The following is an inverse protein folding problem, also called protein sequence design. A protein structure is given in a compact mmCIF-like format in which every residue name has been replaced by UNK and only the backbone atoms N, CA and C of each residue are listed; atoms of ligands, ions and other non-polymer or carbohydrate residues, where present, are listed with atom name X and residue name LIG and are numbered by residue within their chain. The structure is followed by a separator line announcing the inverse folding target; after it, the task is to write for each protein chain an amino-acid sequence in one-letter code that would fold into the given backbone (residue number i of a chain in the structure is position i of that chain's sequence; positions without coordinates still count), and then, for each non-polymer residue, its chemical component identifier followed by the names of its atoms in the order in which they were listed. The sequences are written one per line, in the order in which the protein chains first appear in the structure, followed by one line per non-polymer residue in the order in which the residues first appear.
data_IF_130983620739
#
_entry.id   IF_130983620739
#
_cell.length_a   1.000
_cell.length_b   1.000
_cell.length_c   1.000
_cell.angle_alpha   90.00
_cell.angle_beta   90.00
_cell.angle_gamma   90.00
#
_symmetry.space_group_name_H-M   'P 1'
#
loop_
_entity.id
_entity.type
_entity.pdbx_description
1 polymer ?
#
# COMPACT_ATOMS: atom_id res chain seq x y z
N UNK A 1 14.67 -5.49 19.88
CA UNK A 1 15.28 -5.41 21.47
C UNK A 1 14.48 -6.42 21.59
N UNK A 2 15.12 -7.10 23.67
CA UNK A 2 14.32 -7.86 24.32
C UNK A 2 13.26 -6.32 25.49
N UNK A 3 12.48 -6.77 25.51
CA UNK A 3 11.65 -5.58 26.43
C UNK A 3 10.66 -6.67 26.96
N UNK A 4 10.12 -6.49 28.42
CA UNK A 4 9.25 -6.94 29.24
C UNK A 4 7.86 -6.84 28.87
N UNK A 5 7.54 -7.97 28.62
CA UNK A 5 5.94 -7.67 27.76
C UNK A 5 4.69 -7.49 29.29
N UNK A 6 4.06 -6.85 29.33
CA UNK A 6 2.73 -6.42 30.12
C UNK A 6 1.49 -7.35 29.45
N UNK A 7 1.15 -7.80 30.30
CA UNK A 7 -0.33 -9.06 30.69
C UNK A 7 -1.40 -7.80 30.17
N UNK A 8 -2.10 -7.82 29.28
CA UNK A 8 -3.23 -7.27 28.73
C UNK A 8 -4.31 -7.45 30.01
N UNK A 9 -4.21 -8.01 31.23
CA UNK A 9 -5.02 -7.69 32.28
C UNK A 9 -4.51 -6.48 33.22
N UNK A 10 -3.20 -6.14 32.94
CA UNK A 10 -2.74 -4.58 33.15
C UNK A 10 -3.72 -3.37 32.94
N UNK A 11 -3.85 -3.79 31.57
CA UNK A 11 -4.51 -2.45 30.61
C UNK A 11 -5.59 -1.91 31.27
N UNK A 12 -6.50 -2.09 31.82
CA UNK A 12 -7.43 -1.04 32.17
C UNK A 12 -7.49 -0.34 33.59
N UNK A 13 -6.03 -1.14 33.83
CA UNK A 13 -5.17 0.12 35.21
C UNK A 13 -4.54 1.16 34.40
N UNK A 14 -4.05 0.43 33.63
CA UNK A 14 -3.11 1.56 32.93
C UNK A 14 -3.97 2.53 31.81
N UNK A 15 -4.85 2.02 31.69
CA UNK A 15 -6.11 3.39 30.63
C UNK A 15 -6.50 4.54 32.29
N UNK A 16 -6.96 3.70 33.15
CA UNK A 16 -7.10 4.66 34.08
C UNK A 16 -6.41 5.50 34.81
N UNK A 17 -5.04 5.10 34.73
CA UNK A 17 -3.83 6.18 35.38
C UNK A 17 -3.56 7.07 34.10
N UNK A 18 -3.76 6.94 33.31
CA UNK A 18 -3.99 7.77 32.00
C UNK A 18 -4.98 8.63 30.99
N UNK A 19 -6.23 8.55 32.55
CA UNK A 19 -7.51 9.06 32.32
C UNK A 19 -8.36 8.88 30.94
N UNK A 20 -7.83 7.09 30.39
CA UNK A 20 -8.54 6.78 29.48
C UNK A 20 -9.44 6.21 29.92
N UNK A 21 -10.53 5.83 29.54
CA UNK A 21 -11.59 4.29 29.66
C UNK A 21 -11.72 3.65 28.96
N UNK A 22 -12.39 2.10 29.41
CA UNK A 22 -12.88 1.42 28.62
C UNK A 22 -14.23 0.58 29.50
N UNK A 23 -15.29 0.77 28.93
CA UNK A 23 -16.74 0.60 29.35
C UNK A 23 -17.30 -0.69 28.56
N UNK A 24 -17.82 -1.84 29.61
CA UNK A 24 -18.25 -3.06 29.18
C UNK A 24 -17.96 -3.51 28.15
N UNK A 25 -16.26 -3.53 27.93
CA UNK A 25 -15.71 -4.30 27.21
C UNK A 25 -14.33 -4.75 27.89
N UNK A 26 -13.77 -5.72 27.20
CA UNK A 26 -12.23 -5.91 27.82
C UNK A 26 -11.51 -6.90 26.41
N UNK A 27 -10.32 -6.98 26.50
CA UNK A 27 -9.63 -7.20 25.50
C UNK A 27 -9.20 -8.64 25.76
N UNK A 28 -9.74 -9.47 24.76
CA UNK A 28 -9.10 -11.36 25.19
C UNK A 28 -8.95 -11.48 23.46
N UNK A 29 -7.75 -12.79 23.89
CA UNK A 29 -7.24 -13.22 22.37
C UNK A 29 -8.37 -14.27 21.59
N UNK A 30 -8.64 -13.15 20.54
CA UNK A 30 -9.48 -14.02 19.43
C UNK A 30 -8.87 -15.26 18.45
N UNK A 31 -9.13 -16.29 18.37
CA UNK A 31 -9.33 -17.12 17.36
C UNK A 31 -8.98 -16.82 16.10
N UNK A 32 -7.61 -16.90 15.47
CA UNK A 32 -6.91 -16.94 14.26
C UNK A 32 -6.84 -15.11 14.07
N UNK A 33 -7.58 -13.94 14.98
CA UNK A 33 -7.14 -12.94 14.63
C UNK A 33 -6.22 -11.97 15.70
N UNK A 34 -5.82 -12.92 16.26
CA UNK A 34 -5.18 -12.33 17.52
C UNK A 34 -6.01 -12.03 18.84
N UNK A 35 -5.27 -10.73 19.86
CA UNK A 35 -5.88 -9.75 20.50
C UNK A 35 -7.18 -9.27 19.89
N UNK A 36 -8.55 -9.16 20.58
CA UNK A 36 -9.64 -8.33 20.17
C UNK A 36 -10.44 -7.60 21.48
N UNK A 37 -11.32 -7.11 21.12
CA UNK A 37 -12.16 -6.36 21.94
C UNK A 37 -13.32 -7.34 22.35
N UNK A 38 -14.00 -7.24 22.77
CA UNK A 38 -15.16 -8.40 23.46
C UNK A 38 -16.24 -7.37 24.77
N UNK A 39 -17.16 -7.66 24.20
CA UNK A 39 -18.32 -6.93 25.38
C UNK A 39 -18.37 -7.87 27.05
N UNK A 40 -18.43 -7.29 28.01
CA UNK A 40 -18.91 -7.67 29.33
C UNK A 40 -20.29 -7.91 29.27
N UNK A 41 -20.93 -7.43 28.58
CA UNK A 41 -22.29 -7.08 28.86
C UNK A 41 -22.97 -7.06 28.00
N UNK A 42 -24.92 -6.86 28.04
CA UNK A 42 -25.49 -7.07 26.95
C UNK A 42 -25.79 -5.54 26.37
N UNK A 43 -26.67 -5.08 25.44
CA UNK A 43 -26.97 -3.90 24.73
C UNK A 43 -27.46 -3.12 25.92
N UNK A 44 -28.39 -3.72 26.75
CA UNK A 44 -29.57 -2.84 27.77
C UNK A 44 -28.15 -1.87 28.82
N UNK A 45 -26.77 -2.67 28.98
CA UNK A 45 -26.21 -2.28 29.46
C UNK A 45 -25.51 -1.41 29.05
N UNK A 46 -24.74 -1.17 27.96
CA UNK A 46 -24.30 -0.62 26.96
C UNK A 46 -24.49 0.57 26.54
N UNK A 47 -25.50 0.46 25.81
CA UNK A 47 -26.39 1.52 25.41
C UNK A 47 -25.95 2.03 24.14
N UNK A 48 -25.74 3.31 23.96
CA UNK A 48 -25.08 3.91 22.71
C UNK A 48 -23.73 4.92 23.36
N UNK A 49 -23.59 4.35 24.76
CA UNK A 49 -21.99 5.33 25.65
C UNK A 49 -20.89 4.96 24.94
N UNK A 50 -19.57 5.46 25.03
CA UNK A 50 -18.32 5.52 24.10
C UNK A 50 -17.80 4.29 25.10
N UNK A 51 -17.57 3.33 24.30
CA UNK A 51 -16.91 1.60 24.74
C UNK A 51 -15.35 2.23 24.70
N UNK A 52 -14.90 3.06 24.33
CA UNK A 52 -13.73 3.50 24.81
C UNK A 52 -13.93 4.77 24.51
N UNK A 53 -13.18 5.58 25.32
CA UNK A 53 -12.53 7.21 25.25
C UNK A 53 -11.01 6.92 25.65
N UNK A 54 -9.99 7.49 24.89
CA UNK A 54 -8.57 8.22 24.81
C UNK A 54 -8.73 9.84 24.45
N UNK A 55 -8.12 10.25 25.45
CA UNK A 55 -7.89 11.40 26.05
C UNK A 55 -6.34 11.63 24.32
N UNK A 56 -6.80 12.95 24.12
CA UNK A 56 -6.12 13.66 23.23
C UNK A 56 -4.24 13.33 23.06
N UNK A 57 -4.19 13.56 24.39
CA UNK A 57 -2.54 13.33 25.35
C UNK A 57 -1.73 11.80 24.90
N UNK A 58 -3.09 11.22 25.01
CA UNK A 58 -2.51 9.72 24.34
C UNK A 58 -2.59 8.94 23.18
N UNK A 59 -2.95 10.28 21.66
CA UNK A 59 -3.05 9.92 20.42
C UNK A 59 -1.34 10.00 20.20
N UNK A 60 -1.23 9.31 19.65
CA UNK A 60 0.18 9.84 19.35
C UNK A 60 0.08 9.55 17.42
N UNK A 61 0.38 10.88 16.77
CA UNK A 61 0.49 11.55 15.79
C UNK A 61 1.95 12.25 15.73
N UNK A 62 1.89 13.31 14.79
CA UNK A 62 3.01 14.26 14.20
C UNK A 62 3.15 15.68 15.43
N UNK A 63 1.73 16.06 15.75
CA UNK A 63 1.84 17.06 16.91
C UNK A 63 2.45 16.61 18.50
N UNK A 64 1.65 14.95 18.58
CA UNK A 64 2.53 14.44 19.98
C UNK A 64 4.08 14.08 19.82
N UNK A 65 4.53 13.76 18.81
CA UNK A 65 5.78 13.86 18.56
C UNK A 65 6.75 15.44 18.66
N UNK A 66 6.21 16.28 18.17
CA UNK A 66 7.01 17.51 18.10
C UNK A 66 6.23 18.04 19.77
N UNK A 67 5.66 17.79 20.34
CA UNK A 67 5.16 18.19 22.14
C UNK A 67 6.41 17.91 22.59
N UNK A 68 6.17 16.40 22.41
CA UNK A 68 7.70 15.45 23.10
C UNK A 68 8.74 15.45 22.86
N UNK A 69 9.18 16.59 21.74
CA UNK A 69 10.49 17.05 21.22
C UNK A 69 10.79 18.33 21.70
N UNK A 70 9.83 18.85 22.29
CA UNK A 70 9.73 20.28 23.12
C UNK A 70 10.17 20.16 24.36
N UNK A 71 10.22 18.34 25.34
CA UNK A 71 10.14 18.33 26.44
C UNK A 71 11.50 17.58 26.73
N UNK A 72 12.17 16.60 25.79
CA UNK A 72 13.33 16.32 25.66
C UNK A 72 14.00 16.26 24.80
N UNK A 73 15.08 17.06 24.90
CA UNK A 73 16.26 18.11 24.69
C UNK A 73 17.18 16.71 23.26
N UNK A 74 17.19 15.79 24.25
CA UNK A 74 18.13 14.93 23.19
C UNK A 74 17.27 14.15 22.19
N UNK A 75 15.94 14.14 22.30
CA UNK A 75 15.55 13.25 21.64
C UNK A 75 15.18 14.62 20.18
N UNK A 76 15.04 15.55 20.58
CA UNK A 76 15.19 16.92 19.60
C UNK A 76 16.01 17.04 18.91
N UNK A 77 17.01 16.36 19.46
CA UNK A 77 18.25 16.33 18.76
C UNK A 77 18.09 15.40 17.54
N UNK A 78 17.98 14.26 18.31
CA UNK A 78 17.58 13.04 17.00
C UNK A 78 16.62 12.95 16.52
N UNK A 79 15.32 13.86 16.26
CA UNK A 79 14.66 14.13 15.46
C UNK A 79 15.26 15.21 14.44
N UNK A 80 15.14 16.26 15.19
CA UNK A 80 16.02 17.34 14.06
C UNK A 80 17.42 16.56 12.81
N UNK A 81 17.93 15.95 13.20
CA UNK A 81 19.17 15.10 12.80
C UNK A 81 18.50 13.91 11.47
N UNK A 82 17.54 13.22 11.72
CA UNK A 82 17.07 11.67 11.65
C UNK A 82 15.73 12.38 10.98
N UNK A 83 14.71 13.14 11.64
CA UNK A 83 13.10 12.79 10.96
C UNK A 83 12.86 14.02 10.04
N UNK A 84 11.93 14.78 9.90
CA UNK A 84 11.24 15.32 9.36
C UNK A 84 11.09 14.99 7.81
N UNK A 85 11.16 13.53 7.76
CA UNK A 85 11.21 13.49 6.01
C UNK A 85 9.51 12.96 5.84
N UNK A 86 8.65 12.76 6.68
CA UNK A 86 7.15 12.64 6.53
C UNK A 86 7.07 11.72 7.94
N UNK A 87 5.30 12.15 8.56
CA UNK A 87 4.99 12.32 9.98
C UNK A 87 5.05 10.89 10.21
N UNK A 88 4.93 10.03 9.39
CA UNK A 88 5.42 8.56 9.96
C UNK A 88 6.42 8.51 10.26
N UNK A 89 7.43 8.67 9.25
CA UNK A 89 8.77 8.60 9.75
C UNK A 89 9.51 9.19 10.97
N UNK A 90 8.58 10.24 11.96
CA UNK A 90 8.95 10.56 12.89
C UNK A 90 7.75 9.76 14.28
N UNK A 91 6.70 9.51 13.78
CA UNK A 91 6.17 8.70 14.43
C UNK A 91 7.15 7.17 14.99
N UNK A 92 7.46 6.66 13.97
CA UNK A 92 8.66 5.38 13.79
C UNK A 92 9.74 5.72 14.98
N UNK A 93 10.47 7.12 14.67
CA UNK A 93 11.37 7.48 15.05
C UNK A 93 11.23 7.34 16.81
N UNK A 94 10.34 8.18 16.85
CA UNK A 94 9.47 8.06 18.57
C UNK A 94 9.47 6.68 19.00
N UNK A 95 8.44 5.68 18.36
CA UNK A 95 8.39 4.63 19.01
C UNK A 95 9.37 3.88 18.98
N UNK A 96 10.60 3.61 18.36
CA UNK A 96 11.69 3.36 18.35
C UNK A 96 12.44 3.74 19.41
N UNK A 97 12.15 5.00 19.88
CA UNK A 97 13.13 5.33 21.20
C UNK A 97 11.86 4.76 22.21
N UNK A 98 11.34 5.07 22.12
CA UNK A 98 10.20 4.29 23.25
C UNK A 98 10.37 3.25 23.19
N UNK A 99 10.37 2.38 22.48
CA UNK A 99 11.24 0.92 22.88
C UNK A 99 12.24 0.32 23.44
N UNK A 100 13.29 1.46 22.72
CA UNK A 100 14.81 1.27 23.32
C UNK A 100 14.48 1.77 25.46
N UNK A 101 13.71 2.71 25.73
CA UNK A 101 13.68 3.34 26.78
C UNK A 101 12.61 2.01 27.94
N UNK A 102 12.12 1.53 27.37
CA UNK A 102 11.37 0.68 27.96
C UNK A 102 12.40 -0.81 27.82
N UNK A 103 13.21 -1.30 26.89
CA UNK A 103 13.82 -2.20 26.73
C UNK A 103 14.89 -1.90 28.14
N UNK A 104 15.12 -0.48 28.51
CA UNK A 104 16.56 -0.13 29.08
C UNK A 104 16.24 0.70 29.97
N UNK A 105 15.30 0.52 31.17
CA UNK A 105 14.44 1.84 32.15
C UNK A 105 15.59 2.44 32.61
N UNK A 106 16.54 1.52 33.20
CA UNK A 106 17.78 2.03 34.24
C UNK A 106 18.50 3.01 33.28
N UNK A 107 18.77 2.88 32.57
CA UNK A 107 19.72 3.86 31.10
C UNK A 107 19.02 5.55 31.15
N UNK A 108 18.09 5.86 31.68
CA UNK A 108 17.12 6.97 31.14
C UNK A 108 17.50 7.46 29.96
N UNK A 109 17.58 7.03 28.56
CA UNK A 109 18.25 7.54 27.54
C UNK A 109 16.90 8.35 26.96
N UNK A 110 15.85 8.85 27.30
CA UNK A 110 14.28 9.49 27.10
C UNK A 110 13.70 9.64 28.37
N UNK A 111 12.55 10.76 28.19
CA UNK A 111 11.61 11.34 28.84
C UNK A 111 10.80 9.88 28.99
N UNK A 112 10.42 9.27 29.76
CA UNK A 112 9.34 8.37 29.98
C UNK A 112 7.84 8.59 29.78
N UNK A 113 6.80 8.31 29.22
CA UNK A 113 5.54 9.05 29.09
C UNK A 113 4.74 7.46 29.04
N UNK A 114 3.29 7.47 28.86
CA UNK A 114 2.18 7.09 28.79
C UNK A 114 2.99 5.68 27.81
N UNK A 115 3.52 5.87 26.45
CA UNK A 115 3.69 5.15 25.41
C UNK A 115 5.09 4.62 25.87
N UNK A 116 6.01 4.71 26.84
CA UNK A 116 7.01 3.67 27.02
C UNK A 116 6.44 2.59 27.97
N UNK A 117 4.67 2.01 28.51
CA UNK A 117 4.39 1.77 28.60
C UNK A 117 3.80 0.99 27.95
N UNK A 118 3.11 1.56 27.28
CA UNK A 118 2.03 1.16 26.45
C UNK A 118 2.96 0.03 25.29
N UNK A 119 3.99 0.42 24.52
CA UNK A 119 5.11 -0.83 23.72
C UNK A 119 4.90 -2.23 24.00
N UNK A 120 4.78 -2.17 26.07
CA UNK A 120 4.97 -3.28 26.45
C UNK A 120 3.77 -4.27 26.15
N UNK A 121 2.64 -3.86 25.82
CA UNK A 121 1.34 -4.25 25.87
C UNK A 121 1.51 -4.74 23.91
N UNK A 122 2.15 -4.44 23.37
CA UNK A 122 2.19 -4.48 21.52
C UNK A 122 2.56 -5.90 21.10
N UNK A 123 1.98 -6.75 20.52
CA UNK A 123 3.01 -7.91 19.83
C UNK A 123 4.43 -7.41 19.57
N UNK A 124 5.51 -8.52 19.64
CA UNK A 124 6.31 -8.89 18.78
C UNK A 124 6.06 -9.12 17.21
N UNK A 125 5.56 -9.99 16.80
CA UNK A 125 4.80 -10.91 16.18
C UNK A 125 3.75 -10.61 15.44
N UNK A 126 3.95 -8.77 14.48
CA UNK A 126 2.88 -8.84 13.77
C UNK A 126 3.21 -9.39 12.47
N UNK A 127 1.73 -10.29 12.25
CA UNK A 127 1.69 -11.26 11.02
C UNK A 127 1.64 -10.13 9.75
N UNK A 128 2.72 -9.24 9.63
CA UNK A 128 2.71 -8.73 7.89
C UNK A 128 4.13 -8.96 7.83
N UNK A 129 4.00 -9.00 5.95
CA UNK A 129 5.11 -9.41 5.28
C UNK A 129 6.68 -9.48 5.70
N UNK A 130 6.25 -8.00 5.98
CA UNK A 130 8.13 -7.37 6.52
C UNK A 130 8.34 -8.29 7.73
N UNK A 131 7.88 -8.55 8.56
CA UNK A 131 8.29 -9.32 9.88
C UNK A 131 8.21 -10.88 9.72
N UNK A 132 7.63 -11.76 8.32
CA UNK A 132 7.87 -13.21 8.38
C UNK A 132 9.20 -13.69 8.12
N UNK A 133 9.53 -14.98 8.23
CA UNK A 133 10.48 -15.98 8.28
C UNK A 133 10.69 -15.66 6.57
N UNK A 134 12.12 -15.66 6.13
CA UNK A 134 12.37 -15.46 4.63
C UNK A 134 11.72 -16.94 3.72
N UNK A 135 11.82 -17.95 4.08
CA UNK A 135 10.54 -19.04 3.57
C UNK A 135 9.50 -18.62 3.09
N UNK A 136 8.82 -17.90 4.26
CA UNK A 136 7.34 -17.85 4.13
C UNK A 136 7.31 -16.71 3.07
N UNK A 137 8.36 -15.91 3.01
CA UNK A 137 8.32 -14.37 1.87
C UNK A 137 8.41 -15.23 0.85
N UNK A 138 9.13 -16.28 0.66
CA UNK A 138 8.85 -16.84 -0.86
C UNK A 138 7.92 -17.08 -0.99
N UNK A 139 6.85 -17.38 -0.85
CA UNK A 139 5.89 -18.15 -1.32
C UNK A 139 5.12 -16.71 -1.82
N UNK A 140 4.73 -15.85 -1.30
CA UNK A 140 4.54 -14.31 -1.89
C UNK A 140 5.28 -14.19 -3.37
N UNK A 141 6.22 -14.79 -3.99
CA UNK A 141 7.04 -14.54 -5.49
C UNK A 141 6.13 -14.96 -6.40
N UNK A 142 6.08 -13.80 -6.96
CA UNK A 142 4.99 -14.27 -8.64
C UNK A 142 3.76 -13.53 -8.05
N UNK A 143 3.12 -13.47 -6.67
CA UNK A 143 1.81 -12.54 -6.43
C UNK A 143 1.96 -11.04 -6.88
N UNK A 144 1.26 -10.19 -6.82
CA UNK A 144 0.98 -8.70 -6.63
C UNK A 144 1.64 -8.17 -5.24
N UNK A 145 1.93 -8.48 -4.60
CA UNK A 145 2.64 -8.10 -3.67
C UNK A 145 3.98 -8.53 -3.73
N UNK A 146 4.66 -9.13 -4.79
CA UNK A 146 6.40 -9.24 -4.31
C UNK A 146 6.81 -7.68 -4.42
N UNK A 147 6.42 -7.31 -5.32
CA UNK A 147 7.01 -6.02 -6.17
C UNK A 147 7.20 -4.72 -4.72
N UNK A 148 5.62 -4.63 -4.08
CA UNK A 148 5.58 -4.19 -3.23
C UNK A 148 6.31 -4.37 -2.10
N UNK A 149 6.41 -5.77 -1.57
CA UNK A 149 7.12 -5.84 -0.20
C UNK A 149 8.22 -5.70 -0.15
N UNK A 150 9.16 -5.94 -1.56
CA UNK A 150 10.35 -6.19 -1.50
C UNK A 150 10.81 -4.17 -1.89
N UNK A 151 10.22 -3.29 -2.56
CA UNK A 151 10.02 -2.45 -2.59
C UNK A 151 10.06 -1.41 -1.01
N UNK A 152 9.50 -1.80 -0.04
CA UNK A 152 9.07 -1.50 1.15
C UNK A 152 10.26 -2.09 2.00
N UNK A 153 10.77 -3.62 1.91
CA UNK A 153 11.45 -3.74 3.14
C UNK A 153 13.12 -2.64 2.28
N UNK A 154 13.34 -2.84 0.98
CA UNK A 154 14.56 -1.29 0.72
C UNK A 154 13.96 -0.20 1.29
N UNK A 155 13.06 0.06 1.23
CA UNK A 155 13.32 1.28 1.86
C UNK A 155 13.00 1.49 3.27
N UNK A 156 12.93 0.56 3.86
CA UNK A 156 12.93 0.21 5.49
C UNK A 156 14.58 0.15 5.43
N UNK A 157 15.20 -0.56 4.81
CA UNK A 157 16.49 -0.99 5.09
C UNK A 157 17.19 0.64 4.59
N UNK A 158 16.99 1.20 3.96
CA UNK A 158 17.65 2.38 3.60
C UNK A 158 17.08 3.60 4.52
N UNK A 159 15.71 3.85 5.48
CA UNK A 159 15.60 4.52 6.37
C UNK A 159 16.78 4.40 7.57
N UNK A 160 16.70 3.38 7.94
CA UNK A 160 17.44 2.64 8.84
C UNK A 160 18.93 2.68 8.67
N UNK A 161 19.59 2.83 7.25
CA UNK A 161 20.77 2.94 7.53
C UNK A 161 21.24 4.61 7.57
N UNK A 162 19.80 5.42 6.94
CA UNK A 162 20.19 6.73 7.33
C UNK A 162 20.20 7.12 8.56
N UNK A 163 19.15 6.56 9.65
CA UNK A 163 19.49 6.97 11.07
C UNK A 163 20.88 6.10 11.75
N UNK A 164 21.32 4.93 11.21
CA UNK A 164 22.69 4.88 11.38
C UNK A 164 23.85 6.01 11.61
N UNK A 165 23.52 6.51 10.46
CA UNK A 165 24.71 7.20 9.85
C UNK A 165 24.33 9.00 10.34
N UNK A 166 23.08 9.39 10.25
CA UNK A 166 23.04 10.62 11.12
C UNK A 166 23.22 10.27 12.72
N UNK A 167 22.76 9.06 13.18
CA UNK A 167 22.50 9.44 15.28
C UNK A 167 23.98 9.16 15.18
N UNK A 168 25.02 8.61 14.50
CA UNK A 168 26.38 7.92 15.42
C UNK A 168 27.07 9.32 15.06
N UNK A 169 26.77 10.09 14.39
CA UNK A 169 27.12 11.53 14.42
C UNK A 169 27.18 12.50 16.05
N UNK A 170 25.92 11.65 16.39
CA UNK A 170 25.35 12.53 17.49
C UNK A 170 25.99 11.87 19.26
N UNK A 171 26.71 11.70 19.53
CA UNK A 171 27.87 11.37 21.02
C UNK A 171 26.49 10.68 21.67
N UNK A 172 25.86 11.51 22.15
CA UNK A 172 24.40 10.59 22.77
C UNK A 172 24.27 9.72 22.46
N UNK A 173 23.61 9.64 20.86
CA UNK A 173 22.69 8.43 20.37
C UNK A 173 23.78 7.51 19.73
N UNK A 174 24.69 7.95 19.29
CA UNK A 174 25.64 6.56 19.58
C UNK A 174 26.22 6.07 20.60
N UNK A 175 26.17 6.23 21.64
CA UNK A 175 26.19 5.69 22.62
C UNK A 175 24.83 4.70 22.74
N UNK A 176 23.65 5.40 22.94
CA UNK A 176 22.48 5.34 22.86
C UNK A 176 21.96 3.95 21.89
N UNK A 177 22.44 3.96 20.92
CA UNK A 177 21.93 3.13 20.10
C UNK A 177 22.83 1.90 19.36
N UNK A 178 24.88 2.50 19.42
CA UNK A 178 25.13 1.57 18.71
C UNK A 178 26.41 1.15 19.77
N UNK A 179 26.68 1.79 20.42
CA UNK A 179 28.37 1.51 21.50
C UNK A 179 27.55 0.56 22.22
N UNK A 180 25.94 0.54 22.73
CA UNK A 180 25.38 -0.53 23.78
C UNK A 180 25.97 -1.54 23.85
N UNK A 181 25.28 -2.21 24.87
CA UNK A 181 25.51 -4.15 24.79
C UNK A 181 24.44 -4.67 24.31
N UNK A 182 23.31 -3.74 23.56
CA UNK A 182 21.99 -4.13 22.87
C UNK A 182 22.11 -3.11 22.17
N UNK A 183 22.51 -3.34 20.85
CA UNK A 183 22.42 -2.58 19.97
C UNK A 183 21.11 -2.38 19.31
N UNK A 184 20.68 -1.40 18.85
CA UNK A 184 19.56 -1.45 17.77
C UNK A 184 19.76 -2.18 16.64
N UNK A 185 18.87 -2.71 16.02
CA UNK A 185 18.87 -3.51 14.89
C UNK A 185 17.95 -3.44 13.66
N UNK A 186 17.72 -3.60 12.79
CA UNK A 186 16.94 -3.31 11.08
C UNK A 186 15.53 -3.88 11.81
N UNK A 187 15.76 -5.05 12.60
CA UNK A 187 14.43 -5.99 12.88
C UNK A 187 13.53 -5.22 13.65
N UNK A 188 14.32 -4.12 14.58
CA UNK A 188 13.63 -3.26 15.45
C UNK A 188 12.54 -2.43 14.43
N UNK A 189 13.48 -2.12 13.33
CA UNK A 189 12.63 -0.71 12.78
C UNK A 189 11.85 -1.15 12.00
N UNK A 190 11.50 -2.43 11.39
CA UNK A 190 10.42 -3.23 11.09
C UNK A 190 9.46 -3.82 11.92
N UNK A 191 9.97 -3.54 13.25
CA UNK A 191 8.89 -3.51 14.16
C UNK A 191 7.96 -2.61 14.35
N UNK A 192 8.86 -1.32 14.74
CA UNK A 192 7.98 -0.43 14.88
C UNK A 192 7.03 0.20 13.77
N UNK A 193 7.70 -0.35 12.02
CA UNK A 193 7.19 -0.23 11.05
C UNK A 193 5.82 -1.25 10.84
N UNK A 194 5.83 -1.94 11.21
CA UNK A 194 4.72 -2.84 11.61
C UNK A 194 3.89 -2.93 12.46
N UNK A 195 4.01 -2.12 13.62
CA UNK A 195 3.37 -1.34 14.74
C UNK A 195 2.36 -0.43 14.04
N UNK A 196 3.33 0.42 13.44
CA UNK A 196 2.17 1.45 13.10
C UNK A 196 1.34 0.92 11.96
N UNK A 197 2.05 0.91 10.97
CA UNK A 197 1.32 0.58 9.39
C UNK A 197 -0.15 -0.72 10.09
N UNK A 198 0.34 -1.49 10.76
CA UNK A 198 -1.12 -1.93 11.08
C UNK A 198 -1.78 -1.78 11.82
N UNK A 199 -2.27 -0.58 12.93
CA UNK A 199 -2.69 0.30 13.56
C UNK A 199 -3.38 1.43 13.22
N UNK A 200 -2.59 2.36 12.31
CA UNK A 200 -2.73 3.40 12.09
C UNK A 200 -4.35 3.80 11.46
N UNK A 201 -4.40 4.71 12.62
CA UNK A 201 -6.28 5.27 11.81
C UNK A 201 -6.06 6.29 11.25
N UNK A 202 -7.21 6.82 10.40
CA UNK A 202 -7.02 8.33 10.42
C UNK A 202 -8.13 9.41 10.60
N UNK A 203 -7.74 10.17 11.58
CA UNK A 203 -8.34 10.79 12.41
C UNK A 203 -8.73 12.38 11.23
N UNK A 204 -9.78 12.61 11.37
CA UNK A 204 -10.37 13.62 10.73
C UNK A 204 -9.73 15.16 11.04
N UNK A 205 -9.08 15.75 12.04
CA UNK A 205 -8.20 16.46 12.17
C UNK A 205 -7.12 16.14 12.78
N UNK A 206 -6.55 15.31 13.19
CA UNK A 206 -5.11 14.83 13.59
C UNK A 206 -4.59 14.12 12.50
N UNK A 207 -5.20 13.77 11.66
CA UNK A 207 -4.25 12.40 10.41
C UNK A 207 -4.49 11.50 10.88
N UNK A 208 -2.80 10.97 10.46
CA UNK A 208 -2.40 9.61 10.69
C UNK A 208 -2.56 9.11 11.99
N UNK A 209 -2.75 8.45 13.11
CA UNK A 209 -2.25 8.41 14.61
C UNK A 209 -2.35 7.22 14.75
N UNK A 210 -2.12 7.02 15.90
CA UNK A 210 -1.88 5.76 16.76
C UNK A 210 -2.80 5.81 17.86
N UNK A 211 -3.76 5.39 18.52
CA UNK A 211 -4.61 5.30 19.28
C UNK A 211 -4.79 3.97 20.67
N UNK A 212 -4.12 4.29 21.40
CA UNK A 212 -4.05 2.82 22.62
C UNK A 212 -5.10 2.52 22.55
N UNK A 213 -4.97 1.31 22.68
CA UNK A 213 -6.76 0.34 22.76
C UNK A 213 -7.55 0.31 21.86
N UNK A 214 -7.46 1.32 21.39
CA UNK A 214 -8.78 0.97 20.00
C UNK A 214 -8.00 0.28 18.81
N UNK A 215 -6.16 0.52 18.80
CA UNK A 215 -6.00 -0.28 17.78
C UNK A 215 -5.77 -1.51 17.78
N UNK A 216 -6.54 -2.04 19.10
CA UNK A 216 -6.89 -3.79 19.22
C UNK A 216 -7.96 -4.08 18.54
N UNK A 217 -9.14 -3.60 18.24
CA UNK A 217 -10.52 -3.58 17.53
C UNK A 217 -9.85 -4.23 16.04
N UNK A 218 -10.57 -5.94 16.00
CA UNK A 218 -10.28 -5.98 14.86
C UNK A 218 -11.48 -6.08 13.84
N UNK A 219 -10.78 -5.98 12.57
CA UNK A 219 -11.37 -5.82 11.86
C UNK A 219 -12.81 -6.46 11.23
N UNK A 220 -13.93 -6.06 10.86
CA UNK A 220 -15.28 -6.56 10.30
C UNK A 220 -15.87 -5.96 8.87
N UNK A 221 -16.05 -6.77 7.95
CA UNK A 221 -16.72 -6.21 6.81
C UNK A 221 -18.62 -5.24 7.15
N UNK A 222 -18.75 -6.34 8.66
CA UNK A 222 -20.22 -5.98 9.17
C UNK A 222 -19.29 -5.44 10.61
N UNK A 223 -18.61 -4.41 10.47
CA UNK A 223 -18.53 -3.59 11.73
C UNK A 223 -19.63 -3.79 12.91
N UNK A 224 -19.30 -3.64 13.86
CA UNK A 224 -20.41 -3.19 15.22
C UNK A 224 -20.14 -1.87 15.75
N UNK A 225 -18.36 -1.22 15.86
CA UNK A 225 -18.50 0.13 16.14
C UNK A 225 -17.91 1.02 15.24
N UNK A 226 -17.83 2.16 15.71
CA UNK A 226 -17.13 3.36 14.58
C UNK A 226 -16.39 3.96 15.68
N UNK A 227 -14.90 4.43 15.33
CA UNK A 227 -14.17 5.42 15.67
C UNK A 227 -14.33 6.90 15.45
N UNK A 228 -14.90 8.06 16.25
CA UNK A 228 -14.36 9.33 16.13
C UNK A 228 -13.71 10.32 16.94
N UNK A 229 -13.26 11.34 16.14
CA UNK A 229 -12.34 11.79 17.14
C UNK A 229 -13.01 13.48 17.31
N UNK A 230 -13.61 13.86 18.79
CA UNK A 230 -14.26 14.46 19.39
C UNK A 230 -13.64 15.74 19.45
N UNK A 231 -14.69 16.87 19.07
CA UNK A 231 -14.06 18.72 19.34
C UNK A 231 -12.96 18.71 20.30
N UNK A 232 -12.70 17.93 21.36
CA UNK A 232 -11.45 18.34 22.03
C UNK A 232 -10.15 17.40 21.83
N UNK A 233 -10.53 16.89 20.64
CA UNK A 233 -9.26 15.94 20.52
C UNK A 233 -9.03 14.33 20.49
N UNK A 234 -9.95 14.18 21.83
CA UNK A 234 -10.23 12.98 22.23
C UNK A 234 -11.05 11.65 20.84
N UNK A 235 -10.53 10.56 21.08
CA UNK A 235 -10.79 9.77 20.11
C UNK A 235 -11.91 8.39 20.94
N UNK A 236 -13.50 8.44 20.56
CA UNK A 236 -14.25 7.43 21.37
C UNK A 236 -14.43 6.10 20.71
N UNK A 237 -14.67 5.36 20.50
CA UNK A 237 -15.33 4.28 20.10
C UNK A 237 -16.62 3.94 20.43
N UNK A 238 -17.81 4.24 19.30
CA UNK A 238 -18.88 4.09 19.63
C UNK A 238 -19.62 2.72 18.61
N UNK A 239 -20.84 2.13 19.69
CA UNK A 239 -21.56 1.60 18.67
C UNK A 239 -22.40 1.59 17.63
N UNK A 240 -22.58 0.87 16.89
CA UNK A 240 -22.95 1.28 15.46
C UNK A 240 -24.23 1.55 15.67
N UNK A 241 -25.31 3.19 15.49
CA UNK A 241 -26.54 2.92 15.66
C UNK A 241 -27.91 1.38 15.15
N UNK A 242 -28.01 1.06 16.27
CA UNK A 242 -28.92 0.14 15.96
C UNK A 242 -28.58 -1.41 16.21
N UNK A 243 -27.02 -1.23 16.25
CA UNK A 243 -26.21 -2.60 16.77
C UNK A 243 -26.43 -3.15 18.46
N UNK A 244 -27.27 -4.17 17.66
CA UNK A 244 -27.17 -5.24 19.62
C UNK A 244 -25.83 -5.92 19.73
N UNK A 245 -25.25 -6.00 20.91
CA UNK A 245 -24.41 -6.84 21.23
C UNK A 245 -25.15 -7.93 22.50
N UNK A 246 -24.25 -9.07 21.88
CA UNK A 246 -24.69 -9.70 23.36
C UNK A 246 -23.72 -9.73 24.31
N UNK A 247 -23.25 -10.59 25.42
CA UNK A 247 -21.95 -10.76 26.67
C UNK A 247 -21.41 -11.56 25.46
N UNK A 248 -19.49 -11.30 25.69
CA UNK A 248 -18.86 -11.88 24.79
C UNK A 248 -18.89 -11.62 23.46
N UNK A 249 -19.20 -10.41 23.15
CA UNK A 249 -19.62 -10.80 21.53
C UNK A 249 -18.08 -9.93 21.30
N UNK A 250 -17.26 -10.10 19.87
CA UNK A 250 -16.52 -9.24 19.61
C UNK A 250 -16.77 -8.15 19.15
N UNK A 251 -16.18 -6.65 19.69
CA UNK A 251 -16.10 -5.10 18.96
C UNK A 251 -15.60 -5.30 17.93
N UNK A 252 -15.80 -4.98 16.71
CA UNK A 252 -15.04 -4.88 15.58
C UNK A 252 -15.58 -3.35 14.60
N UNK A 253 -13.98 -2.97 13.91
CA UNK A 253 -14.12 -1.33 13.16
C UNK A 253 -14.49 -2.15 11.69
N UNK A 254 -14.72 -1.34 10.43
CA UNK A 254 -14.08 -1.35 9.08
C UNK A 254 -12.61 -0.85 9.63
N UNK A 255 -11.91 -1.60 8.96
CA UNK A 255 -10.59 -0.92 8.42
C UNK A 255 -10.70 -0.22 6.63
N UNK A 256 -11.75 -0.34 5.92
CA UNK A 256 -12.11 0.17 4.52
C UNK A 256 -12.77 -1.11 3.53
N UNK A 257 -13.95 -0.87 3.43
CA UNK A 257 -14.73 -1.69 2.37
C UNK A 257 -14.14 -1.97 0.89
N UNK A 258 -12.64 -1.39 0.59
CA UNK A 258 -11.83 -1.25 -1.06
C UNK A 258 -10.88 -2.01 -1.32
N UNK A 259 -10.54 -2.74 -0.19
CA UNK A 259 -8.95 -2.76 0.61
C UNK A 259 -8.71 -4.21 -0.43
N UNK A 260 -7.98 -4.24 -0.93
CA UNK A 260 -7.53 -5.65 -1.78
C UNK A 260 -7.48 -6.94 -1.23
N UNK A 261 -7.16 -8.07 -1.25
CA UNK A 261 -6.66 -8.69 -0.51
C UNK A 261 -5.24 -8.32 -0.44
N UNK A 262 -4.22 -8.48 -1.32
CA UNK A 262 -3.18 -7.99 -1.54
C UNK A 262 -2.77 -6.84 -0.18
N UNK A 263 -3.28 -5.89 -0.07
CA UNK A 263 -3.45 -4.70 0.41
C UNK A 263 -3.53 -5.27 1.90
N UNK A 264 -4.75 -5.72 2.09
CA UNK A 264 -5.20 -6.74 3.64
C UNK A 264 -4.02 -7.14 4.15
N UNK A 265 -3.56 -8.27 3.30
CA UNK A 265 -2.00 -8.61 3.46
C UNK A 265 -1.12 -7.95 4.23
N UNK A 266 -0.73 -6.81 3.38
CA UNK A 266 0.66 -6.02 3.45
C UNK A 266 0.46 -5.04 4.24
N UNK A 267 -0.64 -4.98 4.43
CA UNK A 267 -0.53 -3.78 5.98
C UNK A 267 -1.46 -4.08 7.13
N UNK A 268 -1.80 -4.89 7.01
CA UNK A 268 -2.71 -5.48 8.20
C UNK A 268 -1.79 -7.06 8.78
N UNK A 269 -1.23 -8.03 7.89
CA UNK A 269 -0.66 -9.35 7.95
C UNK A 269 -2.04 -10.56 7.83
N UNK A 270 -3.03 -10.11 7.57
CA UNK A 270 -4.07 -10.97 7.06
C UNK A 270 -4.88 -11.09 6.10
N UNK A 271 -5.66 -12.00 5.67
CA UNK A 271 -6.84 -12.01 4.46
C UNK A 271 -8.11 -12.59 4.94
N UNK A 272 -8.91 -11.74 4.57
CA UNK A 272 -10.39 -11.96 4.78
C UNK A 272 -11.33 -12.37 3.87
N UNK A 273 -11.92 -13.94 4.15
CA UNK A 273 -12.55 -14.76 3.01
C UNK A 273 -13.78 -14.06 1.94
N UNK A 274 -14.31 -12.98 2.76
CA UNK A 274 -15.10 -11.95 2.45
C UNK A 274 -15.73 -11.14 1.82
N UNK A 275 -13.90 -10.25 1.23
CA UNK A 275 -13.88 -9.21 0.39
C UNK A 275 -14.56 -9.72 -0.43
N UNK A 276 -15.73 -8.35 -0.56
CA UNK A 276 -16.67 -8.44 -1.65
C UNK A 276 -16.11 -7.60 -2.58
N UNK A 277 -15.30 -6.99 -2.92
CA UNK A 277 -14.27 -6.87 -3.71
C UNK A 277 -12.90 -7.23 -3.75
N UNK A 278 -12.84 -8.32 -5.36
CA UNK A 278 -11.44 -8.73 -5.67
C UNK A 278 -10.84 -7.96 -6.36
N UNK A 279 -9.84 -7.21 -5.79
CA UNK A 279 -9.38 -5.92 -6.90
C UNK A 279 -7.76 -6.65 -7.02
N UNK A 280 -7.16 -6.31 -8.22
CA UNK A 280 -5.85 -6.61 -8.45
C UNK A 280 -5.22 -5.29 -9.06
N UNK A 281 -3.77 -4.75 -9.11
CA UNK A 281 -3.48 -3.99 -9.67
C UNK A 281 -1.88 -4.18 -10.31
N UNK A 282 -1.71 -4.19 -11.22
CA UNK A 282 -0.36 -5.02 -12.28
C UNK A 282 0.54 -4.13 -12.58
N UNK A 283 1.40 -3.74 -12.08
CA UNK A 283 2.35 -2.61 -12.93
C UNK A 283 2.72 -2.73 -14.40
N UNK A 284 2.62 -2.26 -15.33
CA UNK A 284 2.58 -2.37 -16.75
C UNK A 284 3.83 -1.81 -17.42
N UNK A 285 5.19 -1.81 -17.91
CA UNK A 285 6.06 -1.62 -18.26
C UNK A 285 5.66 -1.60 -20.12
N UNK A 286 6.40 -0.48 -20.20
CA UNK A 286 6.40 0.46 -21.89
C UNK A 286 7.06 -0.74 -22.76
N UNK A 287 6.42 -0.98 -23.98
CA UNK A 287 6.73 -2.10 -24.63
C UNK A 287 8.10 -1.82 -24.86
N UNK A 288 9.08 -2.89 -24.98
CA UNK A 288 10.37 -2.77 -25.73
C UNK A 288 10.64 -2.14 -26.65
N UNK A 289 10.27 -1.96 -27.81
CA UNK A 289 10.94 -1.76 -28.91
C UNK A 289 9.86 -0.53 -29.81
N UNK A 290 8.73 0.45 -28.51
CA UNK A 290 8.14 1.09 -28.11
C UNK A 290 9.09 2.65 -28.28
N UNK A 291 9.21 3.52 -29.65
CA UNK A 291 10.42 4.86 -29.90
C UNK A 291 9.98 5.64 -29.15
N UNK A 292 8.35 5.77 -28.57
CA UNK A 292 7.87 6.67 -27.98
C UNK A 292 7.60 6.35 -26.55
N UNK A 293 8.23 5.48 -26.08
CA UNK A 293 8.06 4.38 -24.66
C UNK A 293 8.68 5.33 -23.47
N UNK A 294 9.97 6.45 -23.59
CA UNK A 294 10.30 7.09 -22.61
C UNK A 294 9.81 8.31 -22.50
N UNK A 295 9.18 9.20 -23.76
CA UNK A 295 8.17 10.26 -23.78
C UNK A 295 6.92 10.31 -23.32
N UNK A 296 6.29 8.72 -23.19
CA UNK A 296 4.91 8.05 -22.72
C UNK A 296 5.01 8.01 -21.42
N UNK A 297 6.25 7.74 -20.91
CA UNK A 297 6.52 7.49 -19.45
C UNK A 297 6.75 8.76 -18.67
N UNK A 298 6.93 9.86 -19.34
CA UNK A 298 7.34 10.86 -18.73
C UNK A 298 6.37 12.07 -18.95
N UNK A 299 5.38 12.12 -19.29
CA UNK A 299 4.39 12.97 -20.03
C UNK A 299 2.68 11.69 -18.29
N UNK A 300 3.14 10.61 -18.47
CA UNK A 300 2.38 10.24 -17.79
C UNK A 300 2.17 10.03 -16.28
N UNK A 301 1.56 11.46 -15.68
CA UNK A 301 0.97 11.64 -14.43
C UNK A 301 0.67 10.23 -13.61
N UNK A 302 -0.10 9.14 -13.87
CA UNK A 302 -0.11 8.22 -12.80
C UNK A 302 0.92 7.13 -12.84
N UNK A 303 0.11 5.99 -12.23
CA UNK A 303 1.11 4.67 -12.03
C UNK A 303 1.17 3.77 -13.04
N UNK A 304 1.68 3.41 -14.08
CA UNK A 304 1.06 2.60 -15.52
C UNK A 304 0.86 1.29 -15.32
N UNK A 305 -0.22 1.15 -14.98
CA UNK A 305 -0.86 -0.48 -14.33
C UNK A 305 -1.74 -0.90 -15.06
N UNK A 306 -2.37 -2.01 -14.65
CA UNK A 306 -3.89 -2.54 -15.14
C UNK A 306 -4.24 -2.57 -14.03
N UNK A 307 -5.52 -2.02 -13.82
CA UNK A 307 -6.54 -2.46 -12.66
C UNK A 307 -7.83 -3.02 -13.01
N UNK A 308 -7.61 -4.14 -12.18
CA UNK A 308 -8.48 -5.07 -12.26
C UNK A 308 -9.92 -5.12 -11.13
N UNK A 309 -11.19 -5.39 -11.27
CA UNK A 309 -11.83 -5.34 -10.30
C UNK A 309 -12.94 -6.42 -10.71
N UNK A 310 -13.10 -7.22 -9.51
CA UNK A 310 -14.27 -8.21 -10.13
C UNK A 310 -15.55 -7.83 -8.94
N UNK A 311 -16.45 -7.55 -9.29
CA UNK A 311 -17.81 -7.19 -8.21
C UNK A 311 -18.99 -8.23 -8.66
N UNK A 312 -19.28 -8.83 -7.67
CA UNK A 312 -20.05 -10.17 -8.32
C UNK A 312 -19.70 -11.20 -9.04
N UNK A 313 -20.56 -11.27 -10.11
CA UNK A 313 -19.10 -11.97 -11.48
C UNK A 313 -19.08 -11.37 -12.62
N UNK A 314 -19.11 -9.76 -12.52
CA UNK A 314 -18.80 -8.95 -13.63
C UNK A 314 -17.30 -8.64 -13.25
N UNK A 315 -16.44 -8.92 -14.56
CA UNK A 315 -15.23 -8.39 -14.43
C UNK A 315 -14.92 -6.61 -14.96
N UNK A 316 -14.37 -6.03 -14.43
CA UNK A 316 -14.29 -4.53 -14.98
C UNK A 316 -12.73 -4.18 -14.64
N UNK A 317 -11.87 -3.96 -16.08
CA UNK A 317 -10.89 -3.78 -15.95
C UNK A 317 -10.57 -2.22 -16.65
N UNK A 318 -9.62 -1.53 -15.98
CA UNK A 318 -8.84 -0.43 -16.75
C UNK A 318 -7.38 0.02 -16.69
N UNK A 319 -7.08 0.42 -18.07
CA UNK A 319 -5.19 0.51 -18.25
C UNK A 319 -5.57 1.80 -19.33
N UNK A 320 -5.24 3.26 -18.78
CA UNK A 320 -5.19 4.33 -19.11
C UNK A 320 -3.80 4.39 -19.94
N UNK A 321 -2.47 3.71 -19.39
CA UNK A 321 -1.74 3.42 -20.03
C UNK A 321 -1.42 2.85 -20.85
N UNK A 322 -2.06 1.42 -21.05
CA UNK A 322 -2.22 0.94 -22.09
C UNK A 322 -2.02 1.14 -23.71
N UNK A 323 -3.42 1.92 -23.40
CA UNK A 323 -3.94 2.85 -24.67
C UNK A 323 -3.14 3.72 -25.02
N UNK A 324 -2.43 4.80 -23.94
CA UNK A 324 -1.09 5.37 -24.64
C UNK A 324 -0.05 4.84 -24.86
N UNK A 325 0.59 3.90 -24.30
CA UNK A 325 1.49 2.49 -24.73
C UNK A 325 1.45 1.79 -26.11
N UNK A 326 0.13 1.73 -26.79
CA UNK A 326 -0.09 1.31 -28.09
C UNK A 326 -0.54 2.16 -29.08
N UNK A 327 -0.52 3.41 -28.88
CA UNK A 327 -0.21 4.60 -29.93
C UNK A 327 1.00 5.04 -30.28
N UNK A 328 1.19 5.39 -31.74
CA UNK A 328 2.12 5.92 -32.44
C UNK A 328 2.26 6.68 -33.26
N UNK A 329 3.49 7.46 -33.78
CA UNK A 329 3.15 8.86 -34.55
C UNK A 329 2.31 8.22 -35.69
N UNK A 330 1.84 7.24 -36.72
CA UNK A 330 0.86 7.21 -37.81
C UNK A 330 -0.05 6.56 -37.07
N UNK A 331 -0.36 6.77 -36.07
CA UNK A 331 -1.59 6.61 -35.24
C UNK A 331 -2.31 8.12 -34.89
N UNK A 332 -1.49 9.33 -34.97
CA UNK A 332 -1.87 10.85 -34.87
C UNK A 332 -1.25 10.84 -33.20
N UNK A 333 -0.32 10.18 -32.59
CA UNK A 333 0.55 10.78 -31.35
C UNK A 333 1.90 11.21 -31.95
N UNK A 334 2.09 12.42 -31.29
CA UNK A 334 3.20 12.78 -31.38
C UNK A 334 4.16 13.89 -30.49
N UNK A 335 5.30 13.65 -29.47
CA UNK A 335 5.85 14.79 -28.77
C UNK A 335 6.69 16.34 -29.16
N UNK A 336 6.43 17.16 -28.73
CA UNK A 336 6.80 17.94 -29.39
C UNK A 336 7.55 18.82 -27.94
N UNK A 337 9.50 19.22 -28.38
CA UNK A 337 9.69 20.16 -26.61
C UNK A 337 9.67 21.89 -26.92
N UNK A 338 8.88 22.40 -26.41
CA UNK A 338 8.39 23.51 -26.03
C UNK A 338 9.01 24.25 -25.37
N UNK A 339 9.48 25.45 -25.47
CA UNK A 339 10.57 26.25 -24.76
C UNK A 339 9.73 27.81 -24.39
N UNK A 340 9.54 27.53 -23.00
CA UNK A 340 8.67 28.57 -22.21
C UNK A 340 9.28 29.75 -22.46
N UNK A 341 8.66 31.05 -22.41
CA UNK A 341 9.12 32.27 -21.97
C UNK A 341 10.38 32.51 -21.42
N UNK A 342 10.56 31.59 -20.26
CA UNK A 342 11.16 31.81 -19.14
C UNK A 342 12.46 30.98 -19.46
N UNK A 343 12.44 30.43 -20.81
CA UNK A 343 13.75 29.27 -20.59
C UNK A 343 13.34 28.23 -20.33
N UNK A 344 12.55 27.36 -19.60
CA UNK A 344 12.41 26.04 -19.44
C UNK A 344 12.00 24.99 -20.24
N UNK A 345 11.84 24.31 -20.53
CA UNK A 345 12.20 23.46 -21.90
C UNK A 345 10.65 22.32 -21.47
N UNK A 346 9.76 22.09 -21.94
CA UNK A 346 8.47 21.29 -21.33
C UNK A 346 8.85 20.11 -22.91
N UNK A 347 8.48 18.70 -22.46
CA UNK A 347 8.02 17.73 -23.35
C UNK A 347 6.40 17.70 -23.17
N UNK A 348 5.68 18.41 -24.07
CA UNK A 348 4.66 17.73 -24.75
C UNK A 348 3.86 17.35 -25.93
N UNK A 349 3.02 16.42 -25.15
CA UNK A 349 2.11 15.45 -25.66
C UNK A 349 0.90 15.89 -26.68
N UNK A 350 0.52 15.67 -28.01
CA UNK A 350 -0.01 15.71 -28.67
C UNK A 350 -1.14 14.40 -29.50
N UNK A 351 -2.28 14.96 -29.61
CA UNK A 351 -3.18 14.04 -30.40
C UNK A 351 -4.25 14.66 -31.28
N UNK A 352 -3.62 14.12 -32.80
CA UNK A 352 -4.29 14.99 -33.89
C UNK A 352 -3.90 16.28 -34.00
N UNK A 353 -2.65 17.04 -33.45
CA UNK A 353 -2.69 18.13 -33.34
C UNK A 353 -2.60 19.50 -32.15
N UNK A 354 -3.73 18.42 -31.23
CA UNK A 354 -4.68 18.89 -29.90
C UNK A 354 -3.66 18.65 -28.72
N UNK A 355 -3.20 19.62 -28.75
CA UNK A 355 -2.53 19.28 -27.03
C UNK A 355 -3.52 18.77 -25.91
N UNK A 356 -2.60 17.85 -25.29
CA UNK A 356 -3.41 16.44 -24.61
C UNK A 356 -2.41 16.57 -23.74
N UNK A 357 -1.67 17.11 -23.28
CA UNK A 357 -0.20 16.53 -22.11
C UNK A 357 -0.83 16.38 -20.67
N UNK A 358 -1.79 16.85 -20.31
CA UNK A 358 -2.19 16.82 -19.22
C UNK A 358 -3.91 15.66 -19.40
N UNK A 359 -3.93 15.04 -20.11
CA UNK A 359 -5.02 14.11 -20.59
C UNK A 359 -4.19 12.68 -20.76
N UNK A 360 -3.24 12.38 -19.93
CA UNK A 360 -2.71 11.03 -20.31
C UNK A 360 -3.55 10.12 -19.64
N UNK A 361 -4.26 10.31 -18.59
CA UNK A 361 -4.95 9.04 -18.18
C UNK A 361 -6.52 8.94 -18.80
N UNK A 362 -6.97 10.06 -19.53
CA UNK A 362 -7.90 9.55 -20.36
C UNK A 362 -8.27 9.50 -21.76
N UNK A 363 -6.53 8.85 -22.35
CA UNK A 363 -6.60 8.27 -23.62
C UNK A 363 -7.65 7.73 -24.04
N UNK A 364 -8.68 6.55 -23.44
CA UNK A 364 -9.43 5.62 -23.72
C UNK A 364 -10.77 6.66 -24.24
N UNK A 365 -11.08 7.05 -23.92
CA UNK A 365 -12.07 8.50 -24.18
C UNK A 365 -11.66 9.21 -25.71
N UNK A 366 -9.95 9.98 -25.42
CA UNK A 366 -9.34 10.75 -26.32
C UNK A 366 -9.67 10.08 -28.05
N UNK A 367 -9.29 8.44 -27.63
CA UNK A 367 -9.56 7.41 -28.73
C UNK A 367 -10.81 7.02 -28.97
N UNK A 368 -11.60 7.27 -28.64
CA UNK A 368 -13.00 6.41 -28.87
C UNK A 368 -13.95 7.06 -29.87
N UNK A 369 -13.30 8.52 -30.64
CA UNK A 369 -13.92 9.13 -31.57
C UNK A 369 -12.91 8.66 -33.29
N UNK A 370 -12.39 7.76 -32.65
CA UNK A 370 -10.94 7.82 -33.71
C UNK A 370 -11.73 6.46 -34.69
N UNK A 371 -11.02 6.87 -36.13
CA UNK A 371 -11.85 6.09 -37.10
C UNK A 371 -11.07 4.43 -37.12
N UNK A 372 -10.11 4.11 -36.38
CA UNK A 372 -9.09 3.31 -35.34
C UNK A 372 -9.54 2.72 -34.38
N UNK A 373 -10.45 3.09 -33.83
CA UNK A 373 -10.74 3.08 -32.15
C UNK A 373 -10.52 1.59 -31.86
N UNK A 374 -11.44 0.75 -32.63
CA UNK A 374 -10.94 -0.40 -32.55
C UNK A 374 -10.20 -1.34 -32.74
N UNK A 375 -9.44 -0.37 -33.64
CA UNK A 375 -7.74 -1.32 -33.96
C UNK A 375 -6.77 -0.85 -32.74
N UNK A 376 -7.15 0.23 -32.08
CA UNK A 376 -6.68 0.83 -31.04
C UNK A 376 -6.97 -0.52 -29.49
N UNK A 377 -8.11 -0.29 -29.78
CA UNK A 377 -9.28 -1.63 -28.57
C UNK A 377 -8.13 -2.89 -28.40
N UNK A 378 -7.91 -3.53 -29.56
CA UNK A 378 -7.55 -4.39 -30.04
C UNK A 378 -6.15 -4.57 -29.91
N UNK A 379 -5.67 -3.79 -30.06
CA UNK A 379 -3.67 -3.59 -29.39
C UNK A 379 -3.84 -3.73 -28.55
N UNK A 380 -4.69 -2.51 -27.32
CA UNK A 380 -4.48 -2.62 -25.57
C UNK A 380 -5.03 -3.88 -25.11
N UNK A 381 -6.36 -4.86 -25.95
CA UNK A 381 -6.69 -5.99 -25.13
C UNK A 381 -5.56 -7.12 -25.78
N UNK A 382 -4.64 -6.79 -26.33
CA UNK A 382 -3.33 -7.96 -26.39
C UNK A 382 -2.43 -7.24 -25.52
N UNK A 383 -1.98 -6.18 -25.71
CA UNK A 383 -0.90 -6.36 -24.31
C UNK A 383 -1.38 -6.40 -22.88
N UNK A 384 -2.45 -6.33 -22.28
CA UNK A 384 -3.63 -6.74 -21.83
C UNK A 384 -3.64 -7.56 -21.42
N UNK A 385 -3.88 -8.88 -22.66
CA UNK A 385 -4.08 -10.07 -21.99
C UNK A 385 -2.52 -10.61 -21.82
N UNK A 386 -1.80 -10.38 -22.98
CA UNK A 386 0.06 -10.65 -22.90
C UNK A 386 0.41 -10.93 -21.02
N UNK A 387 0.27 -9.36 -20.84
CA UNK A 387 0.63 -9.31 -19.15
C UNK A 387 -0.32 -9.80 -18.14
N UNK A 388 -1.25 -10.22 -18.42
CA UNK A 388 -1.82 -11.13 -17.33
C UNK A 388 -1.47 -12.69 -17.32
N UNK A 389 -1.35 -13.30 -18.74
CA UNK A 389 -0.98 -14.48 -19.17
C UNK A 389 0.68 -14.60 -18.55
N UNK A 390 1.47 -13.49 -18.50
CA UNK A 390 3.00 -13.69 -17.80
C UNK A 390 2.63 -13.63 -16.14
N UNK A 391 1.50 -13.05 -15.66
CA UNK A 391 1.65 -12.82 -14.09
C UNK A 391 1.00 -14.31 -13.85
N UNK A 392 0.15 -15.01 -14.77
CA UNK A 392 -0.55 -16.17 -14.39
C UNK A 392 0.59 -17.49 -14.37
N UNK A 393 1.38 -17.63 -15.68
CA UNK A 393 2.84 -18.02 -15.36
C UNK A 393 3.28 -17.61 -14.43
N UNK A 394 4.12 -16.25 -13.85
CA UNK A 394 4.63 -16.70 -12.54
C UNK A 394 4.02 -17.32 -11.43
N UNK A 395 2.54 -17.10 -11.52
CA UNK A 395 1.77 -17.15 -10.20
C UNK A 395 2.39 -18.96 -10.12
N UNK A 396 2.42 -19.75 -11.19
CA UNK A 396 2.52 -21.26 -11.13
C UNK A 396 4.00 -21.68 -11.02
N UNK A 397 4.96 -20.60 -10.94
CA UNK A 397 6.57 -21.05 -10.70
C UNK A 397 6.88 -21.08 -9.33
N UNK A 398 6.08 -21.79 -8.29
CA UNK A 398 6.35 -21.44 -6.71
C UNK A 398 5.87 -23.04 -6.80
N UNK A 399 6.96 -23.75 -6.67
CA UNK A 399 6.84 -25.46 -6.49
C UNK A 399 6.74 -25.51 -4.90
N UNK A 400 5.57 -26.47 -4.20
CA UNK A 400 5.41 -26.57 -2.90
C UNK A 400 4.87 -26.30 -2.52
N UNK A 401 4.17 -24.43 -3.15
CA UNK A 401 3.09 -23.94 -2.31
C UNK A 401 2.03 -24.03 -1.66
N UNK A 402 1.37 -25.37 -2.32
CA UNK A 402 -0.17 -25.65 -1.91
C UNK A 402 0.22 -26.85 -0.63
N UNK A 403 1.58 -27.27 -0.74
CA UNK A 403 2.12 -28.45 0.39
C UNK A 403 2.39 -27.89 1.30
N UNK A 404 2.82 -26.50 1.68
CA UNK A 404 3.31 -25.26 2.81
C UNK A 404 2.11 -24.79 2.97
N UNK A 405 1.09 -24.75 2.58
CA UNK A 405 0.35 -23.92 3.26
C UNK A 405 -0.61 -23.97 4.10
N UNK A 406 -0.42 -25.71 4.85
CA UNK A 406 -0.64 -26.03 6.07
C UNK A 406 0.25 -25.93 7.58
N UNK A 407 1.55 -25.36 6.97
CA UNK A 407 2.94 -25.07 8.25
C UNK A 407 2.53 -24.33 9.40
N UNK A 408 2.19 -23.08 8.35
CA UNK A 408 1.63 -21.54 9.20
C UNK A 408 0.97 -20.99 8.96
N UNK A 409 0.50 -19.77 9.59
CA UNK A 409 -0.85 -19.34 9.10
C UNK A 409 -0.18 -17.46 8.31
N UNK A 410 1.18 -17.81 8.34
CA UNK A 410 2.06 -17.08 6.98
C UNK A 410 1.53 -17.64 5.60
N UNK A 411 1.90 -18.81 5.42
CA UNK A 411 1.87 -20.08 4.48
C UNK A 411 0.47 -19.85 3.81
N UNK A 412 -0.46 -20.67 4.97
CA UNK A 412 -1.76 -20.18 4.73
C UNK A 412 -1.77 -19.13 3.47
N UNK A 413 -1.91 -17.22 4.42
CA UNK A 413 -2.11 -15.78 3.76
C UNK A 413 -1.61 -16.09 2.37
N UNK A 414 -0.06 -16.33 2.21
CA UNK A 414 0.57 -16.56 1.10
C UNK A 414 -0.24 -17.10 -0.20
N UNK A 415 -0.85 -18.64 0.37
CA UNK A 415 -1.48 -19.63 -0.46
C UNK A 415 -2.90 -19.13 -0.83
N UNK A 416 -3.16 -18.51 -0.02
CA UNK A 416 -4.71 -17.98 -0.42
C UNK A 416 -4.85 -16.62 -1.01
N UNK A 417 -3.97 -15.44 -0.60
CA UNK A 417 -3.41 -14.57 -1.79
C UNK A 417 -2.80 -14.93 -3.00
N UNK A 418 -2.67 -16.23 -3.76
CA UNK A 418 -2.37 -16.75 -4.89
C UNK A 418 -3.48 -17.12 -5.20
N UNK A 419 -4.00 -17.88 -4.69
CA UNK A 419 -5.58 -18.18 -5.10
C UNK A 419 -6.78 -17.43 -5.37
N UNK A 420 -6.75 -16.43 -5.22
CA UNK A 420 -7.36 -15.27 -4.92
C UNK A 420 -7.02 -14.70 -6.46
N UNK A 421 -5.61 -14.36 -6.62
CA UNK A 421 -4.96 -13.82 -7.88
C UNK A 421 -4.99 -14.58 -9.22
N UNK A 422 -4.97 -15.87 -8.97
CA UNK A 422 -4.87 -16.73 -10.18
C UNK A 422 -6.90 -16.94 -10.44
N UNK A 423 -7.83 -16.98 -9.84
CA UNK A 423 -9.19 -16.76 -10.04
C UNK A 423 -9.72 -15.75 -10.55
N UNK A 424 -8.74 -14.38 -9.99
CA UNK A 424 -8.93 -13.37 -11.03
C UNK A 424 -8.66 -13.27 -11.99
N UNK A 425 -7.13 -13.39 -11.99
CA UNK A 425 -6.74 -13.05 -13.42
C UNK A 425 -6.91 -13.75 -14.67
N UNK A 426 -7.24 -15.38 -14.09
CA UNK A 426 -7.83 -16.53 -15.39
C UNK A 426 -9.22 -15.93 -15.62
N UNK A 427 -9.97 -15.45 -14.97
CA UNK A 427 -11.78 -14.96 -15.50
C UNK A 427 -11.62 -13.65 -16.14
N UNK A 428 -10.36 -12.75 -16.03
CA UNK A 428 -9.81 -12.00 -16.86
C UNK A 428 -9.58 -11.97 -18.15
N UNK A 429 -8.46 -13.09 -18.32
CA UNK A 429 -7.87 -13.50 -19.36
C UNK A 429 -8.73 -14.12 -20.52
N UNK A 430 -10.01 -15.06 -19.81
CA UNK A 430 -11.35 -15.24 -20.28
C UNK A 430 -12.11 -14.33 -21.13
N UNK A 431 -12.31 -13.04 -20.07
CA UNK A 431 -13.07 -12.43 -20.48
C UNK A 431 -12.38 -11.35 -21.75
N UNK A 432 -11.00 -11.34 -21.73
CA UNK A 432 -10.14 -10.49 -22.65
C UNK A 432 -10.37 -11.48 -24.29
N UNK A 433 -9.98 -12.72 -23.80
CA UNK A 433 -10.69 -13.45 -25.16
C UNK A 433 -11.93 -13.47 -26.02
N UNK A 434 -12.63 -13.10 -25.30
CA UNK A 434 -14.16 -13.11 -25.71
C UNK A 434 -13.78 -11.33 -26.31
N UNK A 435 -13.48 -10.40 -25.78
CA UNK A 435 -13.54 -9.07 -26.59
C UNK A 435 -12.48 -9.38 -27.83
N UNK A 436 -11.61 -10.27 -27.70
CA UNK A 436 -10.52 -10.16 -28.41
C UNK A 436 -11.45 -10.70 -29.62
N UNK A 437 -12.67 -11.57 -29.54
CA UNK A 437 -13.46 -12.25 -30.65
C UNK A 437 -13.98 -11.34 -31.13
N UNK A 438 -14.74 -10.71 -30.57
CA UNK A 438 -15.71 -9.25 -31.16
C UNK A 438 -14.87 -8.36 -31.60
N UNK A 439 -13.63 -7.73 -31.32
CA UNK A 439 -12.96 -7.32 -31.89
C UNK A 439 -12.11 -7.38 -33.19
N UNK A 440 -12.07 -9.16 -33.55
CA UNK A 440 -12.02 -9.49 -34.73
C UNK A 440 -12.54 -9.43 -35.88
N UNK A 441 -13.95 -9.49 -35.42
CA UNK A 441 -14.95 -9.26 -36.07
C UNK A 441 -15.69 -7.76 -36.63
N UNK A 442 -15.18 -7.12 -35.74
CA UNK A 442 -15.41 -6.10 -36.39
C UNK A 442 -14.82 -5.37 -37.77
N UNK A 443 -15.54 -4.64 -38.62
CA UNK A 443 -15.71 -4.17 -39.95
C UNK A 443 -13.99 -2.71 -39.77
N UNK A 444 -13.94 -2.49 -39.22
CA UNK A 444 -12.69 -2.01 -39.00
C UNK A 444 -11.25 -2.36 -38.94
N UNK A 445 -11.32 -3.35 -37.94
CA UNK A 445 -10.53 -4.44 -37.83
C UNK A 445 -10.01 -5.11 -38.66
N UNK A 446 -11.10 -5.42 -39.03
CA UNK A 446 -10.96 -6.63 -40.40
C UNK A 446 -10.06 -5.79 -41.75
N UNK A 447 -10.57 -4.83 -41.99
CA UNK A 447 -11.00 -3.99 -43.32
C UNK A 447 -8.61 -3.35 -42.93
N UNK A 448 -8.27 -2.80 -41.33
CA UNK A 448 -7.05 -2.68 -41.31
C UNK A 448 -5.88 -3.76 -41.36
N UNK A 449 -6.48 -5.23 -41.01
CA UNK A 449 -5.76 -6.14 -41.02
C UNK A 449 -5.48 -6.14 -42.80
N UNK A 450 -6.65 -6.35 -43.37
CA UNK A 450 -6.03 -6.56 -44.76
C UNK A 450 -5.56 -5.35 -45.23
N UNK A 451 -5.06 -4.41 -44.94
CA UNK A 451 -4.39 -3.29 -45.99
C UNK A 451 -2.77 -3.71 -45.18
N UNK A 452 -2.62 -3.99 -43.97
CA UNK A 452 -1.20 -4.82 -43.69
C UNK A 452 -0.73 -5.82 -44.31
N UNK A 453 -1.84 -7.15 -44.59
CA UNK A 453 -1.68 -8.61 -44.94
C UNK A 453 -1.63 -8.27 -46.88
N UNK A 454 -1.72 -7.38 -47.52
CA UNK A 454 -1.25 -6.90 -48.31
C UNK A 454 0.39 -6.72 -48.96
N UNK A 455 1.05 -7.78 -50.16
CA UNK A 455 2.31 -7.50 -49.96
C UNK A 455 2.77 -5.83 -50.75
N UNK A 456 3.40 -5.39 -49.89
CA UNK A 456 4.15 -4.09 -50.99
C UNK A 456 4.63 -4.27 -51.94
N UNK A 457 3.66 -4.05 -53.17
CA UNK A 457 3.94 -3.87 -54.51
C UNK A 457 5.00 -3.03 -54.72
N UNK A 458 6.07 -3.25 -54.69
CA UNK A 458 7.60 -2.31 -54.95
C UNK A 458 7.14 -1.16 -56.03
N UNK A 459 7.02 -0.18 -55.61
CA UNK A 459 7.43 1.16 -56.21
C UNK A 459 8.54 1.60 -56.04
N UNK A 460 9.65 0.85 -56.62
CA UNK A 460 10.60 1.85 -57.18
C UNK A 460 10.49 2.74 -58.58
N UNK A 461 10.69 4.02 -58.53
CA UNK A 461 11.71 4.69 -58.99
C UNK A 461 11.38 6.35 -57.89
N UNK A 462 12.93 6.71 -57.93
CA UNK A 462 13.51 7.79 -58.04
C UNK A 462 13.23 9.09 -57.63
N UNK A 463 14.52 9.44 -56.80
CA UNK A 463 14.82 10.77 -56.69
C UNK A 463 16.29 10.48 -55.89
N UNK A 464 17.10 11.60 -56.42
CA UNK A 464 18.69 11.55 -56.56
C UNK A 464 19.28 11.53 -54.65
N UNK A 465 19.97 11.13 -54.33
CA UNK A 465 21.34 10.76 -53.70
C UNK A 465 21.63 12.36 -53.62
N UNK A 466 21.97 12.76 -52.73
CA UNK A 466 22.26 13.82 -51.66
C UNK A 466 22.84 13.84 -50.51
N UNK A 467 24.20 13.58 -50.72
CA UNK A 467 24.70 13.43 -49.30
C UNK A 467 25.03 14.70 -47.88
N UNK A 468 24.86 14.76 -46.98
CA UNK A 468 25.69 15.24 -46.02
C UNK A 468 25.20 14.86 -44.15
N UNK A 469 26.27 14.32 -44.28
CA UNK A 469 26.84 14.50 -42.29
C UNK A 469 25.87 14.54 -41.63
N UNK A 470 26.01 13.59 -40.65
CA UNK A 470 26.71 13.12 -39.22
C UNK A 470 26.29 14.65 -37.88
N UNK A 471 26.06 14.16 -37.32
CA UNK A 471 26.13 14.60 -35.49
C UNK A 471 25.37 13.87 -34.46
N UNK A 472 26.32 13.07 -33.75
CA UNK A 472 26.22 12.33 -32.51
C UNK A 472 25.64 12.52 -31.43
N UNK A 473 25.06 12.19 -30.15
CA UNK A 473 24.62 12.64 -29.56
C UNK A 473 24.65 12.05 -28.08
N UNK A 474 25.23 12.07 -27.19
CA UNK A 474 25.50 10.97 -26.09
C UNK A 474 24.78 11.39 -25.01
#
# INVERSE_FOLDING_TARGET
MTRERLSLQALPAWMGFNNATLANIEIQQIQQKGNGLVTRASSADIGQSALINVPHDLVLNAEAVEEYAKEDSNFRAFLDACGHKSPRHDVLLFLLVQLIVSSRPVERIALSNPWTEYVNFLDDHVPVPTLWLEDDRMLLRGTSLESALNAKMLALTSEFDEIREKSSKIEFWNAALWETTIPVRLTDWYLVDAWYRSRVLELPRSGPSLVPCLDMANHSTEASAYYEETPEGDVVLLPLTGKEFDSDEEVTISYGSDKSAAEMLFSYGFLTPSSVARSITLPLSPLPDDPLGKAKIHVFSGMPSIQIKVVGNKIDWSSPFAYLSCLNEEDGLHFKLLQSSDGDTELRMFWQEDDVTAKGESFETLVSEHELHDVFRLRVNMVVFQKIQEQLERLGQVPGAEEAANENINATNAWELRRIEEDVLGRTAAALEDQRTELLDSPIVSAYLATMGAPMEDQDASFHDEAADVEDFS
#
